data_IF_194661087583
#
_entry.id   IF_194661087583
#
_cell.length_a   1.000
_cell.length_b   1.000
_cell.length_c   1.000
_cell.angle_alpha   90.00
_cell.angle_beta   90.00
_cell.angle_gamma   90.00
#
_symmetry.space_group_name_H-M   'P 1'
#
loop_
_entity.id
_entity.type
_entity.pdbx_description
1 polymer ?
#
# COMPACT_ATOMS: atom_id res chain seq x y z
N UNK A 1 -25.96 -8.92 1.03
CA UNK A 1 -24.73 -9.40 0.39
C UNK A 1 -24.74 -9.01 -0.59
N UNK A 2 -22.87 -8.49 -1.08
CA UNK A 2 -22.36 -7.74 -2.21
C UNK A 2 -21.96 -8.97 -3.18
N UNK A 3 -21.84 -8.04 -4.23
CA UNK A 3 -20.91 -9.51 -5.37
C UNK A 3 -20.72 -8.49 -6.51
N UNK A 4 -19.01 -8.96 -6.73
CA UNK A 4 -18.26 -7.96 -7.71
C UNK A 4 -16.80 -8.33 -8.07
N UNK A 5 -15.74 -7.86 -8.79
CA UNK A 5 -14.85 -7.82 -8.58
C UNK A 5 -14.06 -7.24 -7.62
N UNK A 6 -13.33 -7.72 -7.08
CA UNK A 6 -12.43 -6.53 -5.84
C UNK A 6 -11.61 -6.03 -6.67
N UNK A 7 -11.57 -4.59 -6.02
CA UNK A 7 -10.61 -3.32 -6.50
C UNK A 7 -9.49 -3.34 -5.82
N UNK A 8 -9.92 -2.57 -4.53
CA UNK A 8 -8.96 -2.12 -3.87
C UNK A 8 -9.32 -2.16 -2.28
N UNK A 9 -8.85 -2.10 -1.05
CA UNK A 9 -8.49 -2.34 -0.14
C UNK A 9 -8.56 -0.75 0.31
N UNK A 10 -10.12 0.28 0.76
CA UNK A 10 -9.38 2.07 0.58
C UNK A 10 -9.50 2.65 2.06
N UNK A 11 -8.24 2.97 2.65
CA UNK A 11 -7.99 3.22 3.92
C UNK A 11 -8.74 3.97 4.19
N UNK A 12 -9.90 4.91 4.79
CA UNK A 12 -9.82 6.34 5.46
C UNK A 12 -9.28 6.81 6.10
N UNK A 13 -8.85 8.42 6.03
CA UNK A 13 -8.37 9.29 7.23
C UNK A 13 -9.69 9.21 8.32
N UNK A 14 -8.95 8.63 9.36
CA UNK A 14 -9.88 8.71 11.03
C UNK A 14 -8.90 8.40 11.64
N UNK A 15 -9.62 8.26 13.28
CA UNK A 15 -9.18 7.74 14.70
C UNK A 15 -9.95 7.33 15.44
N UNK A 16 -9.92 5.34 14.85
CA UNK A 16 -8.88 4.86 14.45
C UNK A 16 -9.23 4.84 12.67
N UNK A 17 -8.71 4.64 11.95
CA UNK A 17 -8.45 4.48 10.59
C UNK A 17 -9.21 3.88 9.91
N UNK A 18 -10.82 4.54 8.86
CA UNK A 18 -11.34 3.92 8.76
C UNK A 18 -11.06 2.78 7.59
N UNK A 19 -11.74 2.06 7.22
CA UNK A 19 -11.72 0.79 5.60
C UNK A 19 -13.17 0.39 4.58
N UNK A 20 -12.49 0.51 3.61
CA UNK A 20 -13.50 0.30 2.70
C UNK A 20 -13.18 -0.81 2.01
N UNK A 21 -13.98 -1.40 1.23
CA UNK A 21 -13.77 -2.63 0.41
C UNK A 21 -14.01 -2.58 -0.97
N UNK A 22 -13.59 -1.87 -1.74
CA UNK A 22 -14.25 -1.44 -2.72
C UNK A 22 -13.99 -2.69 -3.87
N UNK A 23 -15.51 -3.00 -4.86
CA UNK A 23 -16.02 -3.60 -5.93
C UNK A 23 -16.10 -3.12 -7.24
N UNK A 24 -16.54 -3.88 -8.15
CA UNK A 24 -16.72 -3.38 -9.25
C UNK A 24 -18.33 -2.79 -9.19
N UNK A 25 -19.09 -3.53 -8.84
CA UNK A 25 -20.44 -3.19 -7.86
C UNK A 25 -20.54 -1.62 -7.53
N UNK A 26 -19.68 -1.36 -6.17
CA UNK A 26 -19.65 -0.86 -4.94
C UNK A 26 -18.23 -0.62 -4.30
N UNK A 27 -19.36 -0.07 -2.67
CA UNK A 27 -18.41 0.00 -1.64
C UNK A 27 -18.78 -0.35 -0.48
N UNK A 28 -18.23 -1.19 0.14
CA UNK A 28 -18.58 -1.67 1.43
C UNK A 28 -18.15 -0.69 2.42
N UNK A 29 -18.21 0.07 3.32
CA UNK A 29 -18.23 0.37 4.35
C UNK A 29 -17.65 -0.43 5.52
N UNK A 30 -16.30 -0.85 6.01
CA UNK A 30 -16.41 -1.97 6.88
C UNK A 30 -16.96 -1.94 8.79
N UNK A 31 -16.64 -0.52 8.57
CA UNK A 31 -17.18 0.03 10.12
C UNK A 31 -18.12 -0.98 11.18
N UNK A 32 -19.28 -1.40 10.08
CA UNK A 32 -20.44 -2.14 10.91
C UNK A 32 -19.80 -3.93 11.14
N UNK A 33 -18.70 -4.10 10.59
CA UNK A 33 -18.54 -5.17 9.75
C UNK A 33 -17.31 -5.81 11.20
N UNK A 34 -16.68 -4.90 11.82
CA UNK A 34 -15.96 -5.54 12.44
C UNK A 34 -16.41 -5.99 13.82
N UNK A 35 -16.04 -7.16 14.23
CA UNK A 35 -16.58 -8.18 15.24
C UNK A 35 -17.53 -9.17 14.82
N UNK A 36 -17.81 -9.16 13.70
CA UNK A 36 -18.74 -10.07 12.76
C UNK A 36 -18.45 -10.97 11.89
N UNK A 37 -19.03 -12.04 11.89
CA UNK A 37 -18.45 -13.03 10.64
C UNK A 37 -18.80 -12.58 9.36
N UNK A 38 -17.78 -12.82 8.74
CA UNK A 38 -17.60 -12.46 7.27
C UNK A 38 -17.21 -13.87 6.26
N UNK A 39 -18.53 -13.64 5.21
CA UNK A 39 -18.28 -14.90 4.68
C UNK A 39 -18.00 -14.53 3.41
N UNK A 40 -16.73 -15.18 2.56
CA UNK A 40 -16.58 -14.69 1.30
C UNK A 40 -16.08 -15.85 0.18
N UNK A 41 -16.38 -15.80 -0.89
CA UNK A 41 -17.10 -17.00 -2.03
C UNK A 41 -16.27 -16.18 -3.36
N UNK A 42 -15.37 -17.30 -3.42
CA UNK A 42 -14.42 -16.66 -5.05
C UNK A 42 -15.59 -17.56 -6.01
N UNK A 43 -15.84 -16.93 -6.73
CA UNK A 43 -16.55 -17.65 -8.13
C UNK A 43 -15.75 -18.15 -9.17
N UNK A 44 -14.70 -18.46 -8.81
CA UNK A 44 -13.55 -18.98 -10.16
C UNK A 44 -13.64 -17.47 -11.10
N UNK A 45 -13.47 -16.86 -10.87
CA UNK A 45 -13.56 -15.60 -12.25
C UNK A 45 -12.80 -14.59 -11.74
N UNK A 46 -11.98 -14.50 -12.19
CA UNK A 46 -11.09 -13.26 -12.68
C UNK A 46 -10.86 -12.41 -14.05
N UNK A 47 -11.15 -10.95 -13.27
CA UNK A 47 -11.48 -9.94 -14.27
C UNK A 47 -10.04 -8.87 -14.30
N UNK A 48 -9.35 -8.37 -15.57
CA UNK A 48 -8.39 -7.72 -15.32
C UNK A 48 -9.49 -6.33 -14.88
N UNK A 49 -8.70 -5.27 -13.78
CA UNK A 49 -9.31 -4.29 -13.44
C UNK A 49 -8.73 -2.82 -14.31
N UNK A 50 -8.70 -3.42 -15.27
CA UNK A 50 -8.58 -1.99 -16.04
C UNK A 50 -9.65 -2.26 -17.36
N UNK A 51 -8.92 -3.48 -18.03
CA UNK A 51 -10.09 -4.00 -19.21
C UNK A 51 -10.86 -4.94 -19.23
N UNK A 52 -11.37 -5.76 -17.88
CA UNK A 52 -12.23 -6.05 -17.61
C UNK A 52 -12.15 -7.76 -18.41
N UNK A 53 -11.14 -7.79 -19.15
CA UNK A 53 -10.75 -9.48 -19.52
C UNK A 53 -11.26 -10.37 -18.88
N UNK A 54 -11.53 -11.22 -18.95
CA UNK A 54 -11.23 -12.68 -18.19
C UNK A 54 -10.08 -13.22 -18.61
N UNK A 55 -9.31 -13.56 -17.24
CA UNK A 55 -7.93 -14.40 -17.40
C UNK A 55 -7.84 -15.52 -16.49
N UNK A 56 -6.75 -16.29 -16.80
CA UNK A 56 -7.03 -17.59 -15.72
C UNK A 56 -5.98 -17.10 -14.16
N UNK A 57 -4.92 -15.78 -14.77
CA UNK A 57 -4.22 -15.36 -14.28
C UNK A 57 -3.97 -14.18 -14.48
N UNK A 58 -3.69 -13.12 -12.47
CA UNK A 58 -3.74 -11.67 -12.87
C UNK A 58 -2.22 -11.49 -12.50
N UNK A 59 -1.39 -10.40 -12.64
CA UNK A 59 -0.56 -9.90 -12.69
C UNK A 59 -0.34 -8.79 -11.78
N UNK A 60 0.86 -8.26 -11.27
CA UNK A 60 0.95 -7.15 -10.61
C UNK A 60 -0.32 -6.34 -9.55
N UNK A 61 -1.11 -7.36 -9.09
CA UNK A 61 -2.31 -7.17 -8.47
C UNK A 61 -3.38 -6.54 -9.33
N UNK A 62 -3.94 -7.21 -10.15
CA UNK A 62 -4.93 -7.71 -11.15
C UNK A 62 -4.84 -7.02 -12.39
N UNK A 63 -4.31 -6.89 -13.18
CA UNK A 63 -3.78 -6.87 -14.30
C UNK A 63 -3.69 -8.27 -15.21
N UNK A 64 -4.50 -8.36 -16.62
CA UNK A 64 -3.82 -9.24 -17.41
C UNK A 64 -2.72 -9.24 -18.07
N UNK A 65 -1.57 -10.32 -18.65
CA UNK A 65 -0.74 -10.17 -19.64
C UNK A 65 -0.70 -8.90 -20.26
N UNK A 66 -1.59 -8.77 -21.19
CA UNK A 66 -1.62 -8.06 -22.35
C UNK A 66 -1.60 -6.67 -21.40
N UNK A 67 -2.41 -6.00 -20.43
CA UNK A 67 -2.31 -4.79 -20.10
C UNK A 67 -0.86 -4.69 -19.35
N UNK A 68 -0.32 -5.30 -18.98
CA UNK A 68 0.64 -5.94 -18.24
C UNK A 68 2.00 -5.27 -18.68
N UNK A 69 2.07 -5.58 -19.91
CA UNK A 69 3.16 -5.41 -21.33
C UNK A 69 2.78 -4.05 -21.85
N UNK A 70 1.82 -3.19 -21.60
CA UNK A 70 1.40 -1.98 -22.64
C UNK A 70 1.41 -0.84 -21.94
N UNK A 71 0.86 -1.02 -21.05
CA UNK A 71 0.30 0.28 -19.76
C UNK A 71 1.63 0.62 -18.79
N UNK A 72 1.94 1.82 -18.70
CA UNK A 72 2.80 2.48 -18.56
C UNK A 72 2.98 2.45 -16.87
N UNK A 73 1.86 2.56 -16.42
CA UNK A 73 1.64 2.28 -14.74
C UNK A 73 2.12 0.59 -14.20
N UNK A 74 2.47 -0.27 -15.18
CA UNK A 74 2.95 -1.21 -14.84
C UNK A 74 4.50 -1.61 -15.20
N UNK A 75 5.21 -0.67 -15.91
CA UNK A 75 6.55 -0.26 -16.18
C UNK A 75 7.06 -0.55 -14.85
N UNK A 76 8.52 -1.26 -15.13
CA UNK A 76 9.71 -1.21 -14.42
C UNK A 76 10.03 -0.02 -13.82
N UNK A 77 9.77 0.81 -14.42
CA UNK A 77 10.27 2.47 -13.47
C UNK A 77 9.21 2.65 -12.25
N UNK A 78 8.13 1.80 -12.94
CA UNK A 78 6.86 2.11 -11.21
C UNK A 78 7.62 1.31 -10.11
N UNK A 79 8.17 0.77 -10.06
CA UNK A 79 8.60 -0.33 -9.15
C UNK A 79 10.28 0.20 -8.62
N UNK A 80 10.85 0.54 -9.57
CA UNK A 80 12.14 1.31 -9.83
C UNK A 80 12.06 2.47 -9.97
N UNK A 81 11.84 3.84 -9.41
CA UNK A 81 11.50 4.96 -9.86
C UNK A 81 12.83 5.74 -10.77
N UNK A 82 14.23 5.19 -9.58
CA UNK A 82 15.12 5.80 -10.46
C UNK A 82 15.65 5.37 -11.81
N UNK A 83 15.12 4.35 -12.28
CA UNK A 83 15.26 3.74 -13.72
C UNK A 83 14.43 4.34 -14.71
N UNK A 84 13.18 5.67 -14.14
CA UNK A 84 12.88 6.60 -15.21
C UNK A 84 13.36 6.53 -16.55
N UNK A 85 12.69 5.94 -17.44
CA UNK A 85 13.56 6.45 -18.86
C UNK A 85 12.39 7.82 -19.71
N UNK A 86 11.84 8.42 -19.10
CA UNK A 86 10.74 9.14 -19.76
C UNK A 86 11.86 10.25 -20.41
N UNK A 87 12.65 10.64 -20.00
CA UNK A 87 14.25 11.64 -20.51
C UNK A 87 14.76 10.90 -21.92
N UNK A 88 14.61 9.68 -21.87
CA UNK A 88 14.71 9.41 -23.52
C UNK A 88 14.01 8.61 -23.96
N UNK A 89 12.57 9.03 -24.23
CA UNK A 89 11.52 9.59 -24.81
C UNK A 89 10.96 8.08 -24.78
N UNK A 90 11.07 7.08 -24.47
CA UNK A 90 10.87 5.47 -24.47
C UNK A 90 9.62 5.27 -23.56
N UNK A 91 9.06 6.55 -23.02
CA UNK A 91 7.70 6.19 -22.22
C UNK A 91 6.67 5.26 -22.52
N UNK A 92 5.95 4.48 -22.26
CA UNK A 92 4.76 3.91 -22.74
C UNK A 92 3.85 4.55 -23.31
N UNK A 93 3.70 5.58 -21.95
CA UNK A 93 2.49 6.59 -22.03
C UNK A 93 3.03 8.47 -21.62
N UNK A 94 3.30 9.35 -22.68
CA UNK A 94 3.37 10.68 -22.35
C UNK A 94 2.81 11.28 -21.22
N UNK A 95 1.21 11.48 -21.74
CA UNK A 95 0.44 11.20 -21.09
C UNK A 95 0.86 11.22 -19.46
N UNK A 96 0.59 10.12 -18.89
CA UNK A 96 0.22 8.94 -18.09
C UNK A 96 1.93 9.52 -17.03
N UNK A 97 2.86 9.98 -17.80
CA UNK A 97 4.15 10.36 -17.17
C UNK A 97 4.28 11.75 -16.71
N UNK A 98 3.64 12.58 -17.47
CA UNK A 98 3.10 14.07 -17.07
C UNK A 98 2.55 14.21 -16.20
N UNK A 99 1.42 13.15 -15.99
CA UNK A 99 0.39 13.27 -14.80
C UNK A 99 1.11 12.58 -13.54
N UNK A 100 1.76 11.50 -13.51
CA UNK A 100 2.40 10.43 -12.64
C UNK A 100 3.66 10.57 -12.65
N UNK A 101 4.59 10.70 -13.28
CA UNK A 101 6.51 11.01 -13.18
C UNK A 101 6.72 12.12 -12.71
N UNK A 102 6.65 13.23 -13.51
CA UNK A 102 6.57 14.94 -13.43
C UNK A 102 5.71 15.52 -12.71
N UNK A 103 5.67 15.07 -11.72
CA UNK A 103 4.90 15.72 -10.78
C UNK A 103 5.70 15.50 -9.42
N UNK A 104 5.17 16.49 -8.42
CA UNK A 104 5.79 16.65 -7.35
C UNK A 104 6.08 15.16 -6.49
N UNK A 105 6.64 15.32 -6.04
CA UNK A 105 6.58 13.72 -4.69
C UNK A 105 7.42 14.06 -3.59
N UNK A 106 6.99 13.09 -2.62
CA UNK A 106 7.61 13.34 -0.74
C UNK A 106 8.65 12.13 -1.19
N UNK A 107 9.36 12.31 -0.59
CA UNK A 107 10.31 11.01 0.25
C UNK A 107 10.38 11.21 1.91
N UNK A 108 9.65 9.99 2.25
CA UNK A 108 9.18 9.99 3.82
C UNK A 108 9.76 9.24 4.69
N UNK A 109 10.14 9.17 5.97
CA UNK A 109 10.48 8.16 6.76
C UNK A 109 8.99 7.43 7.26
N UNK A 110 8.88 6.07 7.02
CA UNK A 110 7.84 5.22 7.68
C UNK A 110 8.31 4.61 8.62
N UNK A 111 7.77 4.02 10.18
CA UNK A 111 7.74 3.05 10.91
C UNK A 111 6.70 2.01 10.53
N UNK A 112 6.52 1.07 10.47
CA UNK A 112 5.51 -0.34 10.47
C UNK A 112 5.78 -1.38 11.30
N UNK A 113 6.81 -2.08 11.33
CA UNK A 113 7.65 -3.31 11.75
C UNK A 113 8.92 -2.90 11.94
N UNK A 114 9.71 -1.56 11.18
CA UNK A 114 10.91 -1.08 11.13
C UNK A 114 10.87 0.20 10.72
N UNK A 115 11.98 0.59 10.66
CA UNK A 115 11.97 2.02 9.99
C UNK A 115 12.23 2.09 8.49
N UNK A 116 12.09 2.40 7.51
CA UNK A 116 11.89 2.68 6.12
C UNK A 116 12.23 4.11 5.55
N UNK A 117 12.88 4.21 4.67
CA UNK A 117 12.21 4.93 3.32
C UNK A 117 11.44 5.02 2.58
N UNK A 118 10.68 5.68 1.94
CA UNK A 118 9.71 5.85 0.60
C UNK A 118 9.19 7.02 0.14
N UNK A 119 8.80 6.61 -0.82
CA UNK A 119 8.43 7.82 -2.32
C UNK A 119 6.79 7.75 -2.35
N UNK A 120 6.28 8.64 -2.54
CA UNK A 120 4.76 9.13 -3.08
C UNK A 120 4.51 10.43 -3.52
N UNK A 121 3.63 10.19 -4.17
CA UNK A 121 3.36 11.82 -4.82
C UNK A 121 2.73 12.67 -3.95
N UNK A 122 2.73 14.23 -3.91
CA UNK A 122 1.89 14.84 -3.49
C UNK A 122 0.76 14.75 -3.64
N UNK A 123 0.08 15.03 -2.21
CA UNK A 123 -1.75 14.80 -2.68
C UNK A 123 -1.97 13.38 -1.91
N UNK A 124 -0.81 12.47 -2.08
CA UNK A 124 -1.38 10.62 -1.81
C UNK A 124 -0.52 10.36 -0.62
N UNK A 125 0.18 11.28 -0.25
CA UNK A 125 0.85 10.59 1.10
C UNK A 125 0.40 9.43 2.62
N UNK A 126 -1.14 10.48 2.53
CA UNK A 126 -1.84 9.74 3.90
C UNK A 126 -2.23 8.45 3.55
N UNK A 127 -2.62 8.34 2.36
CA UNK A 127 -3.07 7.05 1.66
C UNK A 127 -1.79 6.19 1.44
N UNK A 128 -0.82 6.89 1.05
CA UNK A 128 -0.23 5.68 1.27
C UNK A 128 0.37 5.34 2.20
N UNK A 129 0.53 5.85 3.11
CA UNK A 129 0.90 5.27 4.25
C UNK A 129 0.74 4.40 5.13
N UNK A 130 -0.89 4.95 5.19
CA UNK A 130 -1.90 4.14 5.61
C UNK A 130 -2.23 2.43 4.79
N UNK A 131 -1.80 2.32 3.71
CA UNK A 131 -2.12 1.53 2.53
C UNK A 131 -0.74 0.54 3.32
N UNK A 132 0.35 1.00 3.56
CA UNK A 132 1.47 0.12 3.69
C UNK A 132 1.33 0.17 5.25
N UNK A 133 0.40 0.13 6.07
CA UNK A 133 0.29 -0.02 7.78
C UNK A 133 1.48 0.79 8.49
N UNK A 134 1.56 2.30 7.95
CA UNK A 134 2.61 3.05 8.68
C UNK A 134 1.88 3.10 10.18
N UNK A 135 2.50 2.68 11.76
CA UNK A 135 2.33 3.88 12.36
C UNK A 135 2.53 4.92 12.90
N UNK A 136 3.82 5.60 12.00
CA UNK A 136 4.25 6.26 12.33
C UNK A 136 4.96 6.95 10.46
N UNK A 137 5.16 8.51 10.31
CA UNK A 137 4.92 8.55 8.72
C UNK A 137 5.69 9.96 9.40
N UNK A 138 7.30 10.46 9.00
CA UNK A 138 7.93 11.92 8.44
C UNK A 138 8.10 12.09 7.12
N UNK A 139 7.69 12.93 6.64
CA UNK A 139 8.34 13.55 5.33
C UNK A 139 9.91 13.96 5.04
N UNK A 140 11.10 13.94 4.61
CA UNK A 140 12.19 14.17 4.77
C UNK A 140 12.36 15.62 3.77
N UNK A 141 11.83 15.46 2.61
CA UNK A 141 12.23 15.74 1.09
C UNK A 141 10.94 16.00 0.29
N UNK A 142 11.04 17.49 -0.63
CA UNK A 142 9.62 17.23 -1.68
C UNK A 142 10.66 17.35 -3.04
N UNK A 143 10.09 16.57 -3.94
CA UNK A 143 11.19 17.00 -5.01
C UNK A 143 10.26 16.85 -6.17
N UNK A 144 11.03 17.65 -7.68
CA UNK A 144 9.75 17.82 -8.62
C UNK A 144 9.20 16.41 -9.58
N UNK A 145 9.99 15.43 -9.46
CA UNK A 145 9.94 14.40 -9.84
C UNK A 145 9.97 13.47 -9.38
N UNK A 146 9.61 11.95 -9.86
CA UNK A 146 9.02 10.66 -9.78
C UNK A 146 10.89 10.44 -9.24
N UNK A 147 11.31 10.47 -10.68
CA UNK A 147 13.20 9.69 -10.65
C UNK A 147 13.67 10.26 -9.37
N UNK A 148 13.63 11.48 -9.37
CA UNK A 148 15.04 12.22 -8.43
C UNK A 148 14.11 11.80 -7.17
N UNK A 149 12.74 11.56 -7.08
CA UNK A 149 12.05 10.85 -5.72
C UNK A 149 13.03 9.25 -5.39
N UNK A 150 13.13 8.49 -6.15
CA UNK A 150 13.82 7.50 -6.49
C UNK A 150 15.22 7.27 -5.99
N UNK A 151 15.92 8.49 -7.05
CA UNK A 151 17.38 8.24 -6.37
C UNK A 151 17.79 8.79 -4.91
N UNK A 152 16.64 10.20 -4.51
CA UNK A 152 17.16 10.11 -3.34
C UNK A 152 16.70 9.36 -2.27
N UNK A 153 15.75 7.88 -2.47
CA UNK A 153 15.30 7.23 -1.60
C UNK A 153 16.22 6.16 -1.45
N UNK A 154 17.15 5.87 -2.81
CA UNK A 154 18.32 5.01 -3.01
C UNK A 154 19.38 5.14 -2.23
N UNK A 155 19.52 6.41 -2.12
CA UNK A 155 20.44 7.35 -1.36
C UNK A 155 20.51 6.97 0.40
N UNK A 156 19.12 7.20 0.52
CA UNK A 156 18.86 7.24 1.56
C UNK A 156 18.68 5.57 2.26
N UNK A 157 18.35 4.76 1.48
CA UNK A 157 18.09 3.46 1.73
C UNK A 157 19.62 2.93 2.05
N UNK A 158 20.60 3.27 1.30
CA UNK A 158 22.47 2.65 1.70
C UNK A 158 22.21 2.62 3.27
N UNK A 159 21.57 3.51 3.95
CA UNK A 159 22.10 3.72 5.12
C UNK A 159 21.09 3.64 6.40
N UNK A 160 19.85 3.13 5.87
CA UNK A 160 18.87 2.45 6.62
C UNK A 160 18.27 1.36 6.44
N UNK A 161 18.69 0.18 7.34
CA UNK A 161 17.83 -0.93 7.60
C UNK A 161 16.46 -1.35 6.83
N UNK A 162 16.55 -1.81 5.35
CA UNK A 162 15.26 -2.29 4.84
C UNK A 162 15.08 -3.46 4.98
N UNK A 163 14.02 -3.71 6.12
CA UNK A 163 13.03 -4.92 6.11
C UNK A 163 12.26 -4.62 7.11
N UNK A 164 10.85 -4.40 6.31
CA UNK A 164 9.79 -5.05 6.10
C UNK A 164 9.26 -5.94 5.96
N UNK A 165 8.47 -6.40 7.34
CA UNK A 165 8.14 -8.06 7.90
C UNK A 165 6.82 -7.98 8.20
N UNK A 166 5.77 -8.09 6.85
CA UNK A 166 4.29 -7.83 6.81
C UNK A 166 4.03 -8.39 8.00
N UNK A 167 4.75 -9.78 9.02
CA UNK A 167 4.26 -10.47 10.01
C UNK A 167 4.06 -9.56 11.14
N UNK A 168 5.71 -8.92 11.50
CA UNK A 168 5.57 -7.90 12.54
C UNK A 168 4.71 -6.86 12.42
N UNK A 169 4.58 -6.85 11.70
CA UNK A 169 3.53 -5.13 11.16
C UNK A 169 2.22 -5.43 11.80
N UNK A 170 1.90 -6.43 11.48
CA UNK A 170 0.28 -7.51 11.96
C UNK A 170 0.34 -7.45 13.26
N UNK A 171 0.86 -8.25 13.71
CA UNK A 171 1.24 -8.29 15.16
C UNK A 171 1.55 -7.58 15.99
N UNK A 172 2.27 -6.34 15.91
CA UNK A 172 2.11 -5.05 16.15
C UNK A 172 4.07 -5.54 17.61
N UNK A 173 4.18 -6.33 17.41
CA UNK A 173 5.39 -7.11 18.58
C UNK A 173 6.27 -5.76 18.24
N UNK A 174 7.07 -4.69 17.81
CA UNK A 174 7.61 -3.88 17.67
C UNK A 174 7.56 -2.58 17.89
N UNK A 175 7.86 -1.94 19.21
CA UNK A 175 7.81 -0.16 19.30
C UNK A 175 9.39 0.63 18.28
N UNK A 176 8.98 1.80 17.95
CA UNK A 176 10.19 2.31 17.55
C UNK A 176 11.09 2.85 18.70
N UNK A 177 12.52 1.91 18.56
CA UNK A 177 13.64 2.22 19.72
C UNK A 177 13.52 3.86 19.70
N UNK A 178 14.16 4.37 18.50
CA UNK A 178 13.91 5.71 18.23
C UNK A 178 12.99 6.23 17.26
N UNK A 179 13.21 8.27 18.02
CA UNK A 179 12.11 8.69 17.39
C UNK A 179 12.45 8.93 16.20
N UNK A 180 11.17 9.11 14.99
CA UNK A 180 11.44 9.61 13.50
C UNK A 180 12.21 10.53 12.86
N UNK A 181 12.20 11.67 13.80
CA UNK A 181 12.42 12.90 13.90
C UNK A 181 14.31 12.75 13.98
N UNK A 182 14.57 12.26 14.94
CA UNK A 182 16.14 11.59 15.09
C UNK A 182 16.87 10.59 14.05
N UNK A 183 15.77 10.18 13.38
CA UNK A 183 16.63 9.22 12.03
C UNK A 183 16.51 10.51 11.01
N UNK A 184 15.43 11.16 10.68
CA UNK A 184 15.60 11.79 10.07
C UNK A 184 16.63 13.21 9.99
N UNK A 185 17.25 13.39 10.93
CA UNK A 185 18.26 14.28 11.13
C UNK A 185 19.34 13.55 10.67
N UNK A 186 19.50 12.57 11.03
CA UNK A 186 20.88 11.44 10.83
C UNK A 186 20.93 11.46 9.26
N UNK A 187 20.00 11.26 8.22
CA UNK A 187 19.64 10.90 7.32
C UNK A 187 20.31 12.09 6.71
N UNK A 188 19.53 13.55 6.74
CA UNK A 188 19.81 15.04 6.40
C UNK A 188 21.16 15.27 6.55
N UNK A 189 22.19 14.90 7.72
CA UNK A 189 23.28 15.12 7.85
C UNK A 189 24.47 14.23 7.13
N UNK A 190 23.88 13.20 6.02
CA UNK A 190 24.55 12.38 5.24
C UNK A 190 23.80 12.19 3.79
N UNK A 191 23.24 13.24 3.79
CA UNK A 191 22.42 13.25 2.09
C UNK A 191 24.01 14.29 1.74
N UNK A 192 23.39 13.76 -0.29
CA UNK A 192 24.78 14.47 -0.46
C UNK A 192 23.98 16.21 -1.36
N UNK A 193 25.30 16.89 -1.49
CA UNK A 193 24.92 18.16 -1.29
C UNK A 193 23.71 18.91 -2.40
N UNK A 194 23.35 17.78 -3.67
CA UNK A 194 22.77 17.68 -4.66
C UNK A 194 21.13 17.78 -3.85
N UNK A 195 20.52 17.04 -3.00
CA UNK A 195 19.81 16.91 -2.16
C UNK A 195 19.16 17.85 -1.05
N UNK A 196 19.93 18.59 -0.79
CA UNK A 196 19.93 19.44 0.55
C UNK A 196 18.88 21.01 0.08
N UNK A 197 19.16 21.28 -0.84
CA UNK A 197 17.77 22.29 -1.48
C UNK A 197 15.99 21.47 -1.60
N UNK A 198 16.21 20.37 -1.39
CA UNK A 198 14.75 19.50 -1.38
C UNK A 198 13.96 19.58 -0.31
N UNK A 199 14.99 19.53 1.26
CA UNK A 199 14.55 19.21 2.05
C UNK A 199 13.61 20.33 2.77
N UNK A 200 13.09 19.57 3.19
CA UNK A 200 11.54 20.30 3.91
C UNK A 200 12.21 20.90 5.24
N UNK A 201 12.17 22.21 5.32
CA UNK A 201 12.57 23.05 7.29
C UNK A 201 11.93 22.38 7.93
N UNK A 202 10.15 22.10 8.04
CA UNK A 202 9.55 21.98 8.59
C UNK A 202 8.02 21.01 8.51
N UNK A 203 8.63 19.90 9.32
CA UNK A 203 7.70 18.51 9.41
C UNK A 203 7.02 18.61 10.32
N UNK A 204 5.71 17.31 10.48
CA UNK A 204 4.90 17.06 11.45
C UNK A 204 5.43 15.51 11.29
N UNK A 205 5.41 14.81 12.27
CA UNK A 205 5.33 13.38 12.47
C UNK A 205 3.71 13.25 12.38
N UNK A 206 3.15 12.01 12.02
CA UNK A 206 2.35 11.52 11.64
C UNK A 206 1.89 10.90 12.15
N UNK A 207 0.94 10.44 13.09
CA UNK A 207 0.33 9.03 14.06
C UNK A 207 -0.85 8.19 13.15
N UNK A 208 -0.67 7.22 12.88
CA UNK A 208 -1.82 6.32 12.74
C UNK A 208 -1.84 4.96 13.23
N UNK A 209 -3.29 5.29 14.16
CA UNK A 209 -4.01 3.85 14.90
C UNK A 209 -4.94 3.26 13.99
N UNK A 210 -5.02 1.98 14.03
CA UNK A 210 -5.77 1.14 12.79
C UNK A 210 -6.72 -0.12 13.73
N UNK A 211 -7.75 -0.32 13.24
CA UNK A 211 -8.91 -0.80 13.99
C UNK A 211 -8.78 -2.41 14.17
N UNK A 212 -8.29 -2.39 15.71
CA UNK A 212 -8.59 -3.86 16.30
C UNK A 212 -9.06 -4.23 17.44
N UNK A 213 -9.55 -5.56 17.79
CA UNK A 213 -10.47 -6.05 18.59
C UNK A 213 -9.90 -5.75 19.89
N UNK A 214 -10.10 -5.60 20.88
CA UNK A 214 -9.13 -5.67 22.25
C UNK A 214 -8.51 -6.96 22.40
N UNK A 215 -7.43 -7.41 23.05
CA UNK A 215 -7.08 -8.58 23.30
C UNK A 215 -6.48 -9.49 22.09
N UNK A 216 -6.77 -9.55 20.82
CA UNK A 216 -7.12 -10.00 19.91
C UNK A 216 -5.46 -10.35 19.31
N UNK A 217 -5.37 -11.48 19.23
CA UNK A 217 -3.89 -12.10 18.83
C UNK A 217 -4.00 -12.78 17.30
N UNK A 218 -3.35 -11.70 16.37
CA UNK A 218 -2.95 -12.07 14.73
C UNK A 218 -2.48 -13.57 14.46
N UNK A 219 -3.73 -13.67 14.01
CA UNK A 219 -3.19 -15.85 13.19
C UNK A 219 -3.04 -15.45 11.87
N UNK A 220 -1.30 -15.38 11.86
CA UNK A 220 -0.77 -14.83 10.90
C UNK A 220 -0.80 -16.04 8.82
N UNK A 221 -1.76 -16.86 9.54
CA UNK A 221 -2.18 -18.04 8.13
C UNK A 221 -2.64 -16.93 7.30
N UNK A 222 -2.18 -16.79 5.88
CA UNK A 222 -2.58 -16.23 4.92
C UNK A 222 -4.10 -16.82 4.03
N UNK A 223 -5.05 -15.80 3.84
CA UNK A 223 -5.78 -16.10 2.91
C UNK A 223 -5.75 -17.04 1.73
N UNK A 224 -6.29 -17.89 1.22
CA UNK A 224 -5.84 -18.62 -0.27
C UNK A 224 -6.98 -18.89 -1.26
N UNK A 225 -8.09 -17.97 -1.48
CA UNK A 225 -8.88 -17.87 -2.59
C UNK A 225 -9.15 -19.30 -3.67
N UNK A 226 -7.96 -19.16 -4.03
CA UNK A 226 -7.56 -20.18 -5.28
C UNK A 226 -7.67 -21.62 -4.83
N UNK A 227 -7.23 -22.02 -3.40
CA UNK A 227 -7.45 -22.63 -2.52
C UNK A 227 -8.47 -23.53 -1.89
N UNK A 228 -8.83 -22.53 -1.52
CA UNK A 228 -10.24 -22.35 -0.39
C UNK A 228 -11.39 -21.36 -1.03
N UNK A 229 -11.98 -21.68 -2.18
CA UNK A 229 -13.02 -20.55 -2.60
C UNK A 229 -13.90 -20.50 -1.72
N UNK A 230 -14.19 -21.03 -0.54
CA UNK A 230 -15.69 -20.79 0.20
C UNK A 230 -14.60 -20.40 1.70
N UNK A 231 -14.45 -19.17 2.26
CA UNK A 231 -13.70 -18.81 3.57
C UNK A 231 -14.81 -18.08 4.86
N UNK A 232 -14.37 -18.03 5.61
CA UNK A 232 -15.21 -17.37 6.68
C UNK A 232 -13.91 -16.93 8.15
N UNK A 233 -14.98 -16.25 8.60
CA UNK A 233 -13.87 -15.63 9.57
C UNK A 233 -14.75 -14.72 10.26
N UNK A 234 -14.04 -14.44 11.86
CA UNK A 234 -14.67 -12.83 12.34
C UNK A 234 -13.73 -11.88 12.21
N UNK A 235 -13.97 -10.88 11.78
CA UNK A 235 -13.41 -9.26 11.57
C UNK A 235 -12.84 -8.93 12.48
N UNK A 236 -11.46 -9.01 13.08
CA UNK A 236 -11.36 -8.36 13.67
C UNK A 236 -10.24 -7.06 13.89
N UNK A 237 -9.86 -6.91 12.84
CA UNK A 237 -9.16 -5.73 12.74
C UNK A 237 -8.69 -5.63 10.96
N UNK A 238 -8.51 -4.58 10.55
CA UNK A 238 -7.65 -3.91 9.32
C UNK A 238 -6.20 -2.71 9.45
N UNK A 239 -5.35 -3.61 8.97
CA UNK A 239 -3.97 -2.53 9.05
C UNK A 239 -3.38 -3.02 7.90
N UNK A 240 -2.74 -1.94 7.18
CA UNK A 240 -2.47 -1.83 5.42
C UNK A 240 -3.70 -2.05 4.94
N UNK A 241 -2.97 -3.12 3.63
CA UNK A 241 -3.69 -3.75 3.49
C UNK A 241 -4.34 -5.16 3.17
N UNK A 242 -4.58 -5.18 4.41
CA UNK A 242 -5.07 -6.25 5.47
C UNK A 242 -6.21 -6.27 5.98
N UNK A 243 -7.07 -7.15 6.01
CA UNK A 243 -8.27 -7.06 7.04
C UNK A 243 -7.44 -8.75 7.83
N UNK A 244 -8.04 -8.83 9.31
CA UNK A 244 -7.35 -9.33 9.61
C UNK A 244 -9.07 -10.10 10.86
N UNK A 245 -8.60 -11.58 10.46
CA UNK A 245 -9.92 -12.31 11.11
C UNK A 245 -9.13 -13.40 11.96
N UNK A 246 -10.15 -13.99 12.69
CA UNK A 246 -9.68 -14.92 13.90
C UNK A 246 -8.69 -16.19 12.96
N UNK A 247 -9.57 -16.17 11.97
CA UNK A 247 -8.99 -17.78 11.08
C UNK A 247 -7.86 -17.43 10.01
N UNK A 248 -7.44 -16.16 10.13
CA UNK A 248 -6.22 -15.72 9.34
C UNK A 248 -6.18 -14.57 8.71
N UNK A 249 -5.72 -13.93 8.17
CA UNK A 249 -5.00 -12.38 7.45
C UNK A 249 -5.31 -12.43 5.71
N UNK A 250 -6.50 -11.77 5.80
CA UNK A 250 -6.74 -11.56 3.83
C UNK A 250 -5.90 -10.09 3.63
N UNK A 251 -4.85 -10.70 2.26
CA UNK A 251 -4.32 -9.57 1.89
C UNK A 251 -5.09 -9.33 0.67
N UNK A 252 -6.10 -7.80 0.39
CA UNK A 252 -7.02 -7.96 -0.32
C UNK A 252 -6.54 -7.60 -1.54
N UNK A 253 -5.68 -6.52 -1.71
CA UNK A 253 -4.87 -6.58 -2.98
C UNK A 253 -4.23 -7.27 -3.67
N UNK A 254 -3.99 -8.42 -3.37
CA UNK A 254 -3.46 -9.89 -3.46
C UNK A 254 -4.40 -10.21 -4.65
N UNK A 255 -6.06 -10.13 -4.39
CA UNK A 255 -6.97 -10.49 -4.92
C UNK A 255 -7.74 -9.42 -5.67
N UNK A 256 -7.20 -8.36 -5.74
CA UNK A 256 -7.77 -7.52 -7.19
C UNK A 256 -8.01 -8.21 -8.24
N UNK A 257 -9.18 -8.07 -8.31
CA UNK A 257 -9.48 -9.04 -10.21
C UNK A 257 -10.69 -10.15 -9.91
N UNK A 258 -10.57 -10.26 -8.57
CA UNK A 258 -11.07 -11.68 -8.25
C UNK A 258 -12.81 -11.56 -7.88
N UNK A 259 -13.73 -12.17 -8.66
CA UNK A 259 -15.12 -11.76 -8.79
C UNK A 259 -15.36 -12.56 -7.47
N UNK A 260 -15.80 -12.07 -6.41
CA UNK A 260 -16.48 -12.77 -5.17
C UNK A 260 -17.81 -12.43 -4.47
N UNK A 261 -18.69 -13.59 -3.66
CA UNK A 261 -19.76 -12.64 -3.09
C UNK A 261 -19.35 -12.64 -1.69
N UNK A 262 -19.68 -11.59 -1.06
CA UNK A 262 -19.57 -11.07 0.28
C UNK A 262 -20.52 -10.88 1.14
N UNK A 263 -20.60 -11.98 2.48
CA UNK A 263 -21.90 -11.59 3.25
C UNK A 263 -21.29 -11.39 4.54
N UNK A 264 -21.76 -10.07 5.62
CA UNK A 264 -21.77 -10.20 6.74
C UNK A 264 -22.87 -10.48 7.53
N UNK A 265 -22.65 -11.57 8.61
CA UNK A 265 -23.86 -11.69 9.59
C UNK A 265 -23.43 -10.79 10.78
#
# INVERSE_FOLDING_TARGET
MFEGDIRELDPQVGEPVGYRLLLSSGAIELADWFNKKVHVTFTGVRRCIVCGRKANKLFQNGYCFPCVRSLAECDLCIVKPHECHFHLGTCRDESFAQGHCMVPHYVYLAWSSGCKVGLTRKGRQLKRWMDQGATLALPIAEVPSRKLAGELEMEIAKHLPDKTDWRKMLKEEQKPERSLTEVRQEVIARLAPEFLPYVLPEVTTYTFRYPRADGFTVNLKSVQLDKQPVWEGTLRGAKGQYLLFDEGVWNVKKFAGYEVSIACS
#
